data_IF_284434378043
#
_entry.id   IF_284434378043
#
_cell.length_a   1.000
_cell.length_b   1.000
_cell.length_c   1.000
_cell.angle_alpha   90.00
_cell.angle_beta   90.00
_cell.angle_gamma   90.00
#
_symmetry.space_group_name_H-M   'P 1'
#
loop_
_entity.id
_entity.type
_entity.pdbx_description
1 polymer ?
#
# COMPACT_ATOMS: atom_id res chain seq x y z
N UNK A 1 12.17 -19.68 -9.37
CA UNK A 1 13.64 -19.26 -9.95
C UNK A 1 13.34 -18.04 -8.74
N UNK A 2 14.66 -17.58 -8.53
CA UNK A 2 14.97 -16.05 -8.11
C UNK A 2 15.49 -15.02 -8.65
N UNK A 3 15.53 -13.92 -8.03
CA UNK A 3 16.35 -12.75 -8.32
C UNK A 3 16.59 -11.73 -7.45
N UNK A 4 17.76 -10.96 -7.40
CA UNK A 4 17.85 -10.33 -5.93
C UNK A 4 17.85 -9.15 -6.79
N UNK A 5 17.41 -8.20 -5.80
CA UNK A 5 17.27 -6.39 -5.92
C UNK A 5 18.15 -5.89 -5.10
N UNK A 6 19.01 -4.86 -5.36
CA UNK A 6 19.77 -4.45 -4.63
C UNK A 6 18.91 -3.60 -3.27
N UNK A 7 17.70 -3.39 -3.36
CA UNK A 7 17.50 -2.63 -2.62
C UNK A 7 16.33 -3.30 -1.50
N UNK A 8 15.57 -2.32 -0.66
CA UNK A 8 14.20 -2.66 -0.14
C UNK A 8 13.36 -2.95 -0.40
N UNK A 9 12.67 -3.93 -0.57
CA UNK A 9 11.11 -3.65 -1.65
C UNK A 9 10.14 -4.33 -1.11
N UNK A 10 8.94 -2.96 -0.69
CA UNK A 10 8.09 -3.11 -0.19
C UNK A 10 6.56 -4.19 -0.66
N UNK A 11 6.35 -3.87 -2.02
CA UNK A 11 5.48 -4.84 -2.56
C UNK A 11 6.08 -5.28 -4.07
N UNK A 12 5.19 -5.93 -4.54
CA UNK A 12 5.50 -6.46 -5.87
C UNK A 12 3.89 -6.52 -6.64
N UNK A 13 3.77 -6.14 -7.12
CA UNK A 13 2.46 -6.10 -8.31
C UNK A 13 2.51 -6.64 -10.05
N UNK A 14 1.63 -7.18 -10.21
CA UNK A 14 1.55 -7.76 -12.00
C UNK A 14 1.37 -7.19 -12.46
N UNK A 15 1.90 -6.90 -13.91
CA UNK A 15 1.68 -6.00 -14.65
C UNK A 15 0.49 -6.52 -15.77
N UNK A 16 -0.42 -5.87 -16.10
CA UNK A 16 -2.08 -6.79 -16.61
C UNK A 16 -1.46 -6.87 -18.17
N UNK A 17 -1.01 -5.53 -18.63
CA UNK A 17 -0.89 -5.87 -20.30
C UNK A 17 0.72 -5.58 -20.47
N UNK A 18 1.50 -6.22 -19.35
CA UNK A 18 2.92 -6.09 -20.09
C UNK A 18 3.52 -7.60 -19.10
N UNK A 19 4.63 -7.87 -19.35
CA UNK A 19 5.34 -8.78 -19.11
C UNK A 19 5.57 -7.68 -17.62
N UNK A 20 6.30 -8.70 -16.32
CA UNK A 20 6.95 -8.75 -15.52
C UNK A 20 5.64 -7.80 -14.50
N UNK A 21 7.10 -7.00 -13.74
CA UNK A 21 6.05 -6.37 -12.48
C UNK A 21 5.92 -5.27 -12.04
N UNK A 22 5.47 -4.14 -11.67
CA UNK A 22 6.04 -2.99 -10.62
C UNK A 22 6.26 -3.53 -9.28
N UNK A 23 7.35 -3.06 -8.83
CA UNK A 23 8.08 -2.90 -7.73
C UNK A 23 7.94 -1.77 -6.80
N UNK A 24 7.32 -1.41 -5.98
CA UNK A 24 7.86 -0.47 -5.02
C UNK A 24 9.13 -0.77 -4.31
N UNK A 25 10.39 -0.17 -4.21
CA UNK A 25 11.34 -0.13 -3.34
C UNK A 25 11.68 0.96 -2.15
N UNK A 26 12.80 1.32 -2.12
CA UNK A 26 13.51 2.14 -1.39
C UNK A 26 13.28 3.31 -1.96
N UNK A 27 13.98 3.49 -3.44
CA UNK A 27 14.38 4.86 -4.45
C UNK A 27 13.01 4.90 -5.00
N UNK A 28 12.14 3.95 -5.03
CA UNK A 28 11.40 4.44 -5.86
C UNK A 28 10.54 3.68 -6.38
N UNK A 29 9.33 3.33 -7.48
CA UNK A 29 9.21 2.13 -8.14
C UNK A 29 9.65 1.59 -9.29
N UNK A 30 9.64 0.63 -9.67
CA UNK A 30 10.12 0.09 -10.59
C UNK A 30 9.77 -1.05 -11.17
N UNK A 31 9.72 -1.10 -12.70
CA UNK A 31 9.44 -2.04 -13.75
C UNK A 31 10.66 -3.56 -13.81
N UNK A 32 10.25 -4.56 -12.99
CA UNK A 32 10.90 -5.56 -13.61
C UNK A 32 10.52 -6.38 -14.47
N UNK A 33 11.65 -6.87 -15.54
CA UNK A 33 11.80 -8.42 -16.55
C UNK A 33 12.27 -9.76 -15.79
N UNK A 34 11.00 -10.43 -15.37
CA UNK A 34 11.18 -11.76 -14.85
C UNK A 34 12.36 -12.70 -15.67
N UNK A 35 11.98 -12.09 -17.35
CA UNK A 35 13.10 -13.28 -18.15
C UNK A 35 14.36 -12.50 -17.99
N UNK A 36 14.73 -11.43 -17.88
CA UNK A 36 16.14 -10.51 -18.38
C UNK A 36 16.77 -10.63 -16.85
N UNK A 37 15.84 -10.39 -15.67
CA UNK A 37 16.17 -10.21 -14.40
C UNK A 37 16.52 -8.38 -14.34
N UNK A 38 15.83 -7.81 -15.22
CA UNK A 38 16.47 -6.41 -15.33
C UNK A 38 15.48 -5.27 -14.73
N UNK A 39 15.81 -4.46 -13.97
CA UNK A 39 14.82 -3.38 -13.28
C UNK A 39 14.96 -1.84 -13.78
N UNK A 40 13.77 -1.58 -14.19
CA UNK A 40 13.92 -0.35 -14.76
C UNK A 40 13.18 0.77 -13.73
N UNK A 41 13.72 2.16 -13.43
CA UNK A 41 13.22 3.29 -12.45
C UNK A 41 11.86 3.70 -13.51
N UNK A 42 10.78 3.61 -12.82
CA UNK A 42 9.45 4.00 -13.37
C UNK A 42 9.41 5.31 -12.75
N UNK A 43 9.44 5.69 -11.45
CA UNK A 43 8.86 7.33 -10.62
C UNK A 43 9.36 6.84 -9.38
N UNK A 44 9.40 8.13 -8.50
CA UNK A 44 9.14 8.39 -7.02
C UNK A 44 8.53 9.77 -6.57
N UNK A 45 7.12 8.92 -5.61
CA UNK A 45 6.59 10.08 -5.08
C UNK A 45 7.31 11.15 -4.10
N UNK A 46 7.26 12.10 -4.13
CA UNK A 46 7.66 13.16 -3.34
C UNK A 46 9.73 12.71 -3.39
N UNK A 47 10.01 13.43 -4.73
CA UNK A 47 11.76 12.97 -4.20
C UNK A 47 12.51 13.69 -3.41
N UNK A 48 11.98 14.26 -2.76
CA UNK A 48 12.46 15.38 -1.88
C UNK A 48 12.59 14.38 -0.54
N UNK A 49 11.28 13.76 -0.16
CA UNK A 49 11.64 12.75 0.99
C UNK A 49 12.64 11.43 0.80
N UNK A 50 13.96 11.85 1.03
CA UNK A 50 14.54 10.36 0.99
C UNK A 50 14.66 10.19 1.55
N UNK A 51 14.23 9.80 2.81
CA UNK A 51 14.03 8.45 4.23
C UNK A 51 12.53 8.17 4.25
N UNK A 52 12.17 8.46 2.95
CA UNK A 52 10.52 7.51 3.01
C UNK A 52 10.91 6.53 1.29
N UNK A 53 10.46 5.34 1.95
CA UNK A 53 10.70 4.09 1.26
C UNK A 53 9.05 3.53 0.75
N UNK A 54 8.58 2.82 -0.19
CA UNK A 54 7.45 2.28 -0.54
C UNK A 54 7.33 0.78 0.52
N UNK A 55 6.23 1.03 1.12
CA UNK A 55 5.89 -0.20 2.52
C UNK A 55 4.98 -1.21 2.25
N UNK A 56 3.93 -1.02 1.59
CA UNK A 56 2.53 -1.71 0.94
C UNK A 56 2.09 -0.87 -0.20
N UNK A 57 1.30 -2.52 -0.85
CA UNK A 57 0.33 -1.54 -1.97
C UNK A 57 -0.87 -2.20 -2.69
N UNK A 58 -2.04 -1.71 -3.18
CA UNK A 58 -2.32 -2.59 -3.89
C UNK A 58 -3.01 -1.89 -5.19
N UNK A 59 -3.30 -2.54 -6.45
CA UNK A 59 -3.91 -2.25 -7.44
C UNK A 59 -5.41 -2.13 -7.24
N UNK A 60 -6.01 -0.93 -7.92
CA UNK A 60 -7.33 -1.70 -8.33
C UNK A 60 -7.91 -1.58 -9.76
N UNK A 61 -9.06 -2.03 -10.01
CA UNK A 61 -9.90 -2.53 -11.35
C UNK A 61 -9.37 -1.34 -12.57
N UNK A 62 -9.19 -0.22 -12.45
CA UNK A 62 -8.61 0.87 -13.18
C UNK A 62 -6.66 0.80 -13.45
N UNK A 63 -6.39 -0.12 -12.76
CA UNK A 63 -4.90 -0.01 -12.65
C UNK A 63 -4.27 0.73 -11.83
N UNK A 64 -5.11 1.69 -11.29
CA UNK A 64 -4.41 2.70 -10.23
C UNK A 64 -3.77 2.08 -8.92
N UNK A 65 -2.89 2.52 -8.79
CA UNK A 65 -2.18 1.79 -7.75
C UNK A 65 -2.31 2.64 -6.25
N UNK A 66 -2.87 2.39 -5.35
CA UNK A 66 -2.79 2.71 -4.65
C UNK A 66 -1.64 2.46 -2.90
N UNK A 67 -0.47 3.54 -2.77
CA UNK A 67 0.48 2.80 -2.00
C UNK A 67 0.80 3.83 -1.15
N UNK A 68 1.23 2.86 0.37
CA UNK A 68 2.03 3.89 1.53
C UNK A 68 3.35 3.93 1.29
N UNK A 69 3.86 5.03 1.59
CA UNK A 69 5.24 5.39 1.33
C UNK A 69 5.80 5.92 3.40
N UNK A 70 6.02 5.39 3.74
CA UNK A 70 6.78 5.62 4.79
C UNK A 70 8.23 6.25 5.65
N UNK A 71 8.10 6.75 6.32
CA UNK A 71 9.78 6.81 6.94
C UNK A 71 10.29 5.80 7.62
N UNK A 72 11.18 5.64 6.66
CA UNK A 72 12.56 4.24 6.85
C UNK A 72 12.96 4.00 8.29
N UNK A 73 13.22 5.15 9.26
CA UNK A 73 13.04 4.66 10.63
C UNK A 73 12.06 4.77 11.11
N UNK A 74 11.09 4.89 11.02
CA UNK A 74 9.85 4.64 11.45
C UNK A 74 9.62 5.55 12.49
N UNK A 75 9.95 7.18 12.68
CA UNK A 75 9.94 7.67 13.78
C UNK A 75 9.71 9.21 13.46
N UNK A 76 8.97 9.52 12.07
CA UNK A 76 8.11 10.76 12.29
C UNK A 76 7.37 10.19 11.32
N UNK A 77 6.44 10.92 11.48
CA UNK A 77 4.71 11.36 10.63
C UNK A 77 5.30 12.01 9.21
N UNK A 78 5.87 11.12 8.18
CA UNK A 78 6.19 11.58 6.91
C UNK A 78 5.70 10.71 5.46
N UNK A 79 4.79 9.96 6.44
CA UNK A 79 4.83 8.77 5.38
C UNK A 79 3.08 9.24 4.49
N UNK A 80 2.37 9.04 3.58
CA UNK A 80 1.59 8.98 2.89
C UNK A 80 0.96 7.83 2.26
N UNK A 81 -0.64 7.80 2.16
CA UNK A 81 -1.01 7.16 1.12
C UNK A 81 -1.13 7.98 -0.34
N UNK A 82 -0.60 7.32 -1.43
CA UNK A 82 -0.56 7.79 -2.92
C UNK A 82 -1.60 6.96 -3.53
N UNK A 83 -2.27 7.31 -4.10
CA UNK A 83 -2.56 7.74 -5.51
C UNK A 83 -1.82 7.44 -7.10
N UNK A 84 -1.02 6.63 -7.37
CA UNK A 84 -0.86 6.73 -8.59
C UNK A 84 -1.27 5.96 -9.62
N UNK A 85 -1.30 7.13 -10.91
CA UNK A 85 -2.01 6.49 -11.89
C UNK A 85 -1.74 5.87 -12.80
N UNK A 86 -2.11 5.12 -13.97
CA UNK A 86 -1.47 4.49 -15.00
C UNK A 86 -0.45 5.02 -16.12
N UNK A 87 -0.16 6.21 -15.82
CA UNK A 87 0.36 7.55 -16.33
C UNK A 87 1.50 7.80 -15.75
N UNK A 88 1.71 7.14 -14.06
CA UNK A 88 2.86 7.20 -13.18
C UNK A 88 2.33 8.95 -13.00
N UNK A 89 1.50 9.54 -12.86
CA UNK A 89 1.19 10.74 -12.10
C UNK A 89 0.63 10.33 -10.72
N UNK A 90 0.87 10.98 -9.94
CA UNK A 90 0.98 10.76 -8.37
C UNK A 90 0.12 11.89 -7.73
N UNK A 91 -0.63 11.54 -6.90
CA UNK A 91 -1.21 12.45 -5.71
C UNK A 91 -1.57 11.81 -4.02
N UNK A 92 -0.89 12.75 -2.93
CA UNK A 92 -1.07 12.64 -1.83
C UNK A 92 -2.49 12.80 -1.37
N UNK A 93 -3.11 11.02 -0.90
CA UNK A 93 -4.10 11.48 -0.78
C UNK A 93 -4.52 11.54 0.63
N UNK A 94 -4.27 10.65 1.60
CA UNK A 94 -4.08 10.53 2.79
C UNK A 94 -3.02 10.37 3.65
N UNK A 95 -2.91 11.40 4.80
CA UNK A 95 -2.08 11.24 5.60
C UNK A 95 -1.99 12.73 6.64
N UNK A 96 -0.45 12.60 7.23
CA UNK A 96 0.81 12.09 7.35
C UNK A 96 0.53 11.24 8.24
N UNK A 97 1.30 9.48 7.83
CA UNK A 97 1.20 8.89 9.00
C UNK A 97 2.94 8.16 9.13
N UNK A 98 3.09 7.91 10.16
CA UNK A 98 4.37 7.32 10.81
C UNK A 98 4.72 6.03 9.20
N UNK A 99 4.22 5.07 9.74
CA UNK A 99 4.11 3.33 8.94
C UNK A 99 2.55 3.54 8.00
N UNK A 100 2.20 3.82 6.94
CA UNK A 100 0.78 3.60 6.18
C UNK A 100 1.26 2.39 5.73
N UNK A 101 0.22 1.34 5.32
CA UNK A 101 0.05 0.15 5.82
C UNK A 101 -1.20 -0.44 4.77
N UNK A 102 -1.15 -1.56 4.37
CA UNK A 102 -2.08 -2.47 3.71
C UNK A 102 -3.34 -1.75 2.93
N UNK A 103 -3.45 -1.01 1.98
CA UNK A 103 -4.24 -1.55 1.26
C UNK A 103 -4.60 -2.44 0.96
N UNK A 104 -6.56 -2.17 0.64
CA UNK A 104 -7.37 -3.04 0.23
C UNK A 104 -9.03 -3.00 0.03
N UNK A 105 -8.68 -3.29 -1.74
CA UNK A 105 -10.10 -3.24 -2.31
C UNK A 105 -11.07 -3.90 -1.96
N UNK A 106 -12.62 -4.05 -1.72
CA UNK A 106 -13.54 -4.52 -2.11
C UNK A 106 -13.79 -5.46 -3.54
N UNK A 107 -14.30 -5.57 -3.16
CA UNK A 107 -14.94 -7.00 -4.46
C UNK A 107 -15.34 -5.74 -5.76
N UNK A 108 -16.65 -5.08 -5.16
CA UNK A 108 -17.37 -4.24 -5.91
C UNK A 108 -16.59 -3.08 -6.29
N UNK A 109 -15.17 -2.57 -6.27
CA UNK A 109 -14.60 -1.80 -6.53
C UNK A 109 -15.08 -0.62 -5.95
N UNK A 110 -15.60 -0.52 -4.74
CA UNK A 110 -16.59 0.66 -4.42
C UNK A 110 -15.96 1.13 -2.65
N UNK A 111 -15.25 0.43 -2.31
CA UNK A 111 -14.45 0.51 -0.83
C UNK A 111 -12.93 0.44 -0.98
N UNK A 112 -12.21 1.14 -0.60
CA UNK A 112 -10.56 0.73 -0.01
C UNK A 112 -10.53 1.18 1.38
N UNK A 113 -9.68 0.54 1.66
CA UNK A 113 -9.32 0.02 3.25
C UNK A 113 -8.13 0.99 3.34
N UNK A 114 -7.52 1.21 4.35
CA UNK A 114 -6.13 1.90 4.30
C UNK A 114 -6.07 1.73 6.24
N UNK A 115 -4.76 1.30 6.31
CA UNK A 115 -4.00 1.21 7.99
C UNK A 115 -2.97 2.30 8.31
N UNK A 116 -3.59 2.85 9.31
CA UNK A 116 -2.42 3.57 10.18
C UNK A 116 -2.08 3.03 11.03
N UNK A 117 -0.66 2.45 10.90
CA UNK A 117 -0.21 0.90 11.52
C UNK A 117 0.20 1.72 13.20
N UNK A 118 0.42 3.13 13.70
CA UNK A 118 1.05 3.65 14.88
C UNK A 118 -0.33 3.75 15.29
N UNK A 119 -1.07 4.59 14.54
CA UNK A 119 -2.35 5.07 15.07
C UNK A 119 -3.23 3.99 15.44
N UNK A 120 -2.87 2.65 15.02
CA UNK A 120 -3.98 1.21 15.34
C UNK A 120 -5.28 1.47 15.03
N UNK A 121 -5.61 2.31 13.66
CA UNK A 121 -6.69 2.29 12.80
C UNK A 121 -6.86 1.98 11.72
N UNK A 122 -7.61 0.72 10.88
CA UNK A 122 -8.20 0.82 9.95
C UNK A 122 -9.07 1.94 9.38
N UNK A 123 -8.63 2.47 8.41
CA UNK A 123 -9.52 2.99 7.77
C UNK A 123 -10.44 3.11 6.37
N UNK A 124 -11.81 3.01 6.67
CA UNK A 124 -12.47 3.18 5.09
C UNK A 124 -12.27 4.82 4.54
N UNK A 125 -12.26 3.96 2.68
CA UNK A 125 -12.81 5.17 2.08
C UNK A 125 -14.17 4.40 1.14
N UNK A 126 -15.54 5.39 0.61
CA UNK A 126 -16.05 5.11 -0.43
C UNK A 126 -14.77 5.52 -1.60
N UNK A 127 -15.04 4.88 -2.64
CA UNK A 127 -14.45 4.72 -3.74
C UNK A 127 -15.08 5.11 -5.20
N UNK A 128 -14.90 6.25 -6.16
CA UNK A 128 -15.89 6.13 -7.26
C UNK A 128 -15.26 5.30 -8.05
N UNK A 129 -15.89 5.38 -9.48
CA UNK A 129 -15.65 4.89 -10.22
C UNK A 129 -14.19 5.77 -11.32
N UNK A 130 -14.19 6.66 -10.80
CA UNK A 130 -12.91 7.56 -11.22
C UNK A 130 -11.51 7.38 -10.07
N UNK A 131 -11.76 7.00 -9.24
CA UNK A 131 -10.78 6.43 -7.84
C UNK A 131 -10.94 7.89 -6.97
N UNK A 132 -12.09 8.30 -6.63
CA UNK A 132 -11.62 9.26 -6.19
C UNK A 132 -12.18 9.26 -4.71
N UNK A 133 -11.43 9.09 -3.51
CA UNK A 133 -11.87 8.72 -2.69
C UNK A 133 -12.57 9.79 -1.29
N UNK A 134 -13.78 9.47 -0.59
CA UNK A 134 -14.40 10.32 0.05
C UNK A 134 -14.88 9.80 1.24
N UNK A 135 -15.90 10.09 1.99
CA UNK A 135 -16.19 9.49 3.56
C UNK A 135 -15.29 8.67 4.47
N UNK A 136 -14.41 9.44 4.37
CA UNK A 136 -13.42 8.88 4.90
C UNK A 136 -13.96 8.51 6.81
N UNK A 137 -13.43 7.21 7.14
CA UNK A 137 -13.66 6.56 7.98
C UNK A 137 -13.81 5.57 8.76
N UNK A 138 -13.37 5.56 10.34
CA UNK A 138 -12.71 4.24 11.26
C UNK A 138 -13.86 3.20 10.79
N UNK A 139 -13.31 2.18 10.20
CA UNK A 139 -13.45 0.75 10.40
C UNK A 139 -13.19 0.35 11.18
N UNK A 140 -11.99 -0.13 12.04
CA UNK A 140 -11.70 -0.76 13.25
C UNK A 140 -10.43 -0.10 13.77
N UNK A 141 -10.69 -0.33 15.18
CA UNK A 141 -9.58 0.60 15.80
C UNK A 141 -9.26 -0.98 16.49
N UNK A 142 -7.75 -0.82 17.13
CA UNK A 142 -7.22 -2.12 17.73
C UNK A 142 -6.39 -1.57 18.59
N UNK A 143 -6.51 -2.23 19.87
CA UNK A 143 -5.92 -2.13 21.25
C UNK A 143 -4.66 -2.88 21.02
N UNK A 144 -3.77 -1.95 20.74
CA UNK A 144 -1.78 -2.09 20.38
C UNK A 144 -1.76 -3.24 21.65
N UNK A 145 -2.22 -3.17 22.88
CA UNK A 145 -1.70 -3.66 24.13
C UNK A 145 -1.71 -5.22 23.58
N UNK A 146 -3.13 -5.74 23.32
CA UNK A 146 -3.60 -7.17 23.41
C UNK A 146 -3.95 -7.46 22.14
N UNK A 147 -3.52 -6.74 21.36
CA UNK A 147 -4.10 -7.35 19.98
C UNK A 147 -2.76 -6.87 18.59
N UNK A 148 -1.61 -6.09 19.16
CA UNK A 148 -0.51 -5.69 18.50
C UNK A 148 -0.71 -4.53 17.54
N UNK A 149 -0.65 -4.52 16.72
CA UNK A 149 -0.35 -3.25 15.43
C UNK A 149 -1.24 -3.57 14.00
N UNK A 150 -2.18 -3.29 13.55
CA UNK A 150 -2.67 -3.50 12.15
C UNK A 150 -1.97 -3.08 11.13
N UNK A 151 -1.10 -3.85 10.50
CA UNK A 151 -0.75 -3.91 9.17
C UNK A 151 -1.31 -4.43 8.29
N UNK A 152 -0.62 -5.48 7.57
CA UNK A 152 -1.33 -5.72 5.78
C UNK A 152 -2.57 -5.89 5.71
N UNK A 153 -3.48 -6.19 4.69
CA UNK A 153 -4.90 -6.10 4.65
C UNK A 153 -5.38 -7.00 3.03
N UNK A 154 -6.05 -7.64 3.13
CA UNK A 154 -6.27 -8.34 2.21
C UNK A 154 -8.48 -8.62 2.14
N UNK A 155 -9.24 -8.44 0.74
CA UNK A 155 -10.24 -9.18 0.54
C UNK A 155 -10.53 -10.07 0.31
N UNK A 156 -11.50 -11.11 1.11
CA UNK A 156 -11.59 -12.80 0.00
C UNK A 156 -13.01 -12.21 -0.89
N UNK A 157 -12.91 -13.78 -1.32
CA UNK A 157 -14.23 -13.71 -2.56
C UNK A 157 -15.30 -13.63 -1.67
N UNK A 158 -15.53 -13.39 -0.45
CA UNK A 158 -16.94 -13.54 0.46
C UNK A 158 -17.04 -11.80 0.55
N UNK A 159 -16.02 -11.11 0.04
CA UNK A 159 -15.87 -9.51 0.64
C UNK A 159 -15.30 -9.60 1.61
N UNK A 160 -15.00 -10.54 2.59
CA UNK A 160 -14.85 -9.89 3.96
C UNK A 160 -13.05 -9.56 3.92
N UNK A 161 -12.94 -8.71 5.00
CA UNK A 161 -11.51 -8.33 5.31
C UNK A 161 -11.00 -9.07 6.25
N UNK A 162 -9.72 -9.19 5.46
CA UNK A 162 -8.69 -9.78 6.59
C UNK A 162 -7.23 -8.89 6.86
N UNK A 163 -7.05 -8.74 8.24
CA UNK A 163 -6.17 -7.85 8.66
C UNK A 163 -5.27 -8.87 9.67
N UNK A 164 -4.04 -8.64 9.23
CA UNK A 164 -2.58 -8.87 9.95
C UNK A 164 -2.22 -7.93 11.08
N UNK A 165 -2.24 -8.99 12.59
CA UNK A 165 -1.48 -7.91 13.13
C UNK A 165 -0.24 -8.46 13.85
N UNK A 166 1.11 -7.09 13.65
CA UNK A 166 2.17 -6.86 13.44
C UNK A 166 2.31 -7.04 15.41
N UNK A 167 3.07 -8.18 15.78
CA UNK A 167 3.07 -8.52 17.07
C UNK A 167 2.53 -8.89 17.87
N UNK A 168 1.33 -9.07 17.14
CA UNK A 168 -0.35 -9.67 17.94
C UNK A 168 -0.58 -11.26 17.66
N UNK A 169 0.56 -11.87 16.29
CA UNK A 169 0.65 -13.48 16.76
C UNK A 169 -0.92 -14.01 16.17
N UNK A 170 -1.86 -13.15 15.42
CA UNK A 170 -2.70 -13.23 14.80
C UNK A 170 -3.29 -13.11 13.57
N UNK A 171 -4.49 -13.17 12.82
CA UNK A 171 -4.84 -12.45 11.33
C UNK A 171 -6.65 -12.41 12.01
N UNK A 172 -6.93 -11.39 12.13
CA UNK A 172 -8.56 -10.86 12.18
C UNK A 172 -9.60 -11.27 10.69
N UNK A 173 -10.67 -11.17 10.87
CA UNK A 173 -11.74 -11.61 9.70
C UNK A 173 -12.42 -10.09 10.30
N UNK A 174 -12.71 -9.79 9.19
CA UNK A 174 -14.21 -8.71 9.28
C UNK A 174 -15.45 -8.87 8.61
#
# INVERSE_FOLDING_TARGET
QSWSLEEKTGWILPRRNKNGFAAGCETGMYFLDPISGKSEFAMVPDPDEKENRFNDAKCDDMGIIWAGRSHDPESQAKGWLYRIDPDLSFTRWDGPYICPNGPAISLDDKTLYHVDTFGSTVWAFDKDSAGVLTNRREFVRLNQKDEGFPDGLTVDIENRVWLAHWGGARVTCF
#
